data_IF_813348408297
#
_entry.id   IF_813348408297
#
_cell.length_a   1.000
_cell.length_b   1.000
_cell.length_c   1.000
_cell.angle_alpha   90.00
_cell.angle_beta   90.00
_cell.angle_gamma   90.00
#
_symmetry.space_group_name_H-M   'P 1'
#
loop_
_entity.id
_entity.type
_entity.pdbx_description
1 polymer ?
#
# COMPACT_ATOMS: atom_id res chain seq x y z
N UNK A 1 3.61 44.83 -32.09
CA UNK A 1 3.47 43.61 -31.63
C UNK A 1 3.70 42.73 -32.36
N UNK A 2 4.53 41.66 -32.40
CA UNK A 2 4.68 41.06 -33.38
C UNK A 2 3.83 39.22 -33.26
N UNK A 3 3.15 39.17 -34.19
CA UNK A 3 2.17 38.13 -34.53
C UNK A 3 2.64 37.18 -34.19
N UNK A 4 2.16 36.66 -33.03
CA UNK A 4 2.53 35.21 -32.03
C UNK A 4 2.13 34.15 -33.59
N UNK A 5 3.12 33.28 -34.03
CA UNK A 5 2.31 32.35 -35.33
C UNK A 5 2.06 31.49 -34.88
N UNK A 6 0.86 31.03 -35.56
CA UNK A 6 -0.38 29.89 -34.81
C UNK A 6 0.47 28.69 -34.17
N UNK A 7 1.40 28.06 -34.55
CA UNK A 7 2.41 26.77 -34.28
C UNK A 7 2.86 27.03 -32.88
N UNK A 8 3.10 28.09 -32.37
CA UNK A 8 3.48 28.50 -30.91
C UNK A 8 2.34 28.31 -30.03
N UNK A 9 0.99 28.21 -30.49
CA UNK A 9 0.13 27.80 -29.56
C UNK A 9 -0.08 26.73 -29.38
N UNK A 10 -0.12 26.13 -30.39
CA UNK A 10 -0.24 24.46 -30.48
C UNK A 10 1.32 23.78 -29.70
N UNK A 11 2.28 23.98 -29.60
CA UNK A 11 3.46 23.78 -28.75
C UNK A 11 3.10 24.41 -27.22
N UNK A 12 2.93 25.52 -26.81
CA UNK A 12 1.88 26.04 -25.83
C UNK A 12 1.11 24.83 -25.16
N UNK A 13 0.08 24.19 -25.61
CA UNK A 13 -0.82 23.05 -25.65
C UNK A 13 -0.34 21.75 -25.36
N UNK A 14 1.15 21.22 -25.74
CA UNK A 14 1.46 20.45 -25.57
C UNK A 14 2.43 20.34 -24.37
N UNK A 15 3.02 21.37 -24.77
CA UNK A 15 4.47 22.10 -23.79
C UNK A 15 4.47 21.92 -22.24
N UNK A 16 2.94 22.80 -22.00
CA UNK A 16 2.84 23.39 -20.67
C UNK A 16 2.13 22.14 -20.37
N UNK A 17 1.41 21.13 -20.80
CA UNK A 17 0.82 19.86 -19.82
C UNK A 17 1.60 18.66 -19.55
N UNK A 18 2.59 18.35 -20.45
CA UNK A 18 3.08 17.79 -20.31
C UNK A 18 4.61 18.22 -18.87
N UNK A 19 4.88 19.47 -18.94
CA UNK A 19 5.36 19.58 -18.23
C UNK A 19 5.51 20.07 -16.92
N UNK A 20 3.62 20.73 -16.67
CA UNK A 20 3.00 20.59 -15.44
C UNK A 20 2.82 18.77 -15.07
N UNK A 21 2.76 17.84 -16.07
CA UNK A 21 2.13 16.28 -15.92
C UNK A 21 4.11 15.64 -14.86
N UNK A 22 5.29 16.59 -15.39
CA UNK A 22 6.41 15.88 -15.04
C UNK A 22 6.48 16.23 -13.48
N UNK A 23 6.24 17.06 -13.22
CA UNK A 23 5.86 18.30 -11.45
C UNK A 23 4.83 17.63 -10.95
N UNK A 24 3.93 17.35 -11.79
CA UNK A 24 2.59 16.91 -10.53
C UNK A 24 2.35 15.12 -9.91
N UNK A 25 2.96 14.59 -11.39
CA UNK A 25 2.56 13.16 -10.78
C UNK A 25 3.45 12.58 -9.73
N UNK A 26 4.39 12.98 -9.78
CA UNK A 26 5.26 12.60 -8.37
C UNK A 26 5.01 13.16 -6.94
N UNK A 27 4.38 14.24 -6.93
CA UNK A 27 3.26 14.65 -5.65
C UNK A 27 2.22 14.08 -5.62
N UNK A 28 1.64 13.90 -6.98
CA UNK A 28 0.17 12.81 -6.37
C UNK A 28 0.64 11.77 -6.47
N UNK A 29 1.89 10.99 -6.42
CA UNK A 29 2.26 9.81 -6.32
C UNK A 29 2.63 9.54 -4.83
N UNK A 30 2.96 10.52 -4.33
CA UNK A 30 3.66 10.17 -3.09
C UNK A 30 2.81 10.71 -2.17
N UNK A 31 1.47 11.32 -2.45
CA UNK A 31 0.50 12.11 -1.21
C UNK A 31 -0.48 10.60 -1.48
N UNK A 32 -0.67 9.80 -2.57
CA UNK A 32 -1.59 8.74 -2.62
C UNK A 32 -1.10 7.53 -1.68
N UNK A 33 0.00 7.88 -1.02
CA UNK A 33 0.62 6.23 -0.11
C UNK A 33 0.76 6.94 1.10
N UNK A 34 -0.20 8.47 1.38
CA UNK A 34 0.10 8.82 3.04
C UNK A 34 -1.40 7.69 3.64
N UNK A 35 -1.78 8.03 5.17
CA UNK A 35 -2.68 7.81 5.77
C UNK A 35 -3.83 8.47 5.37
N UNK A 36 -3.68 9.78 5.67
CA UNK A 36 -4.25 10.74 5.03
C UNK A 36 -5.88 10.75 3.58
N UNK A 37 -4.73 10.80 3.34
CA UNK A 37 -5.06 9.73 1.65
C UNK A 37 -5.66 8.44 1.73
N UNK A 38 -5.43 7.59 2.31
CA UNK A 38 -6.40 6.38 2.59
C UNK A 38 -7.70 6.57 3.67
N UNK A 39 -7.35 7.74 4.36
CA UNK A 39 -8.66 8.14 5.20
C UNK A 39 -9.66 8.49 4.15
N UNK A 40 -9.17 9.87 3.47
CA UNK A 40 -10.27 10.25 2.53
C UNK A 40 -11.51 9.15 2.28
N UNK A 41 -10.82 8.38 2.01
CA UNK A 41 -12.20 6.87 1.29
C UNK A 41 -13.05 6.63 2.41
N UNK A 42 -14.37 6.80 2.58
CA UNK A 42 -14.82 6.61 3.59
C UNK A 42 -15.00 4.48 4.16
N UNK A 43 -14.67 4.12 3.09
CA UNK A 43 -14.78 2.61 3.25
C UNK A 43 -12.93 2.06 4.27
N UNK A 44 -12.53 3.53 4.17
CA UNK A 44 -11.07 3.13 5.06
C UNK A 44 -11.49 3.42 6.75
N UNK A 45 -12.98 4.14 6.69
CA UNK A 45 -12.67 4.36 8.20
C UNK A 45 -12.90 3.36 9.29
N UNK A 46 -13.17 2.15 9.47
CA UNK A 46 -13.14 1.01 10.08
C UNK A 46 -11.78 0.86 10.30
N UNK A 47 -10.66 0.90 9.24
CA UNK A 47 -9.37 0.47 9.44
C UNK A 47 -8.28 1.76 10.05
N UNK A 48 -8.61 2.61 9.65
CA UNK A 48 -7.85 4.29 10.30
C UNK A 48 -8.16 4.42 11.71
N UNK A 49 -9.76 3.60 12.12
CA UNK A 49 -9.76 4.09 13.45
C UNK A 49 -8.95 2.22 14.62
N UNK A 50 -9.40 1.75 13.71
CA UNK A 50 -8.68 0.11 14.32
C UNK A 50 -7.24 0.72 14.60
N UNK A 51 -6.69 2.04 13.93
CA UNK A 51 -4.76 1.87 14.23
C UNK A 51 -4.80 2.95 15.40
N UNK A 52 -5.62 3.59 15.87
CA UNK A 52 -6.39 4.63 17.02
C UNK A 52 -6.42 3.73 18.50
N UNK A 53 -7.25 1.99 17.88
CA UNK A 53 -7.92 1.66 19.55
C UNK A 53 -6.50 1.33 20.14
N UNK A 54 -6.60 1.51 21.58
CA UNK A 54 -4.84 1.54 22.22
C UNK A 54 -5.24 0.27 22.80
N UNK A 55 -6.47 -0.61 22.97
CA UNK A 55 -6.40 -2.34 23.04
C UNK A 55 -6.09 -3.33 21.38
N UNK A 56 -6.08 -2.77 20.39
CA UNK A 56 -6.17 -3.74 19.78
C UNK A 56 -4.37 -4.04 19.38
N UNK A 57 -4.45 -5.23 19.26
CA UNK A 57 -2.99 -6.56 19.35
C UNK A 57 -2.55 -6.61 18.30
N UNK A 58 -3.76 -5.89 17.02
CA UNK A 58 -3.41 -6.08 15.75
C UNK A 58 -2.40 -6.03 14.69
N UNK A 59 -1.21 -6.74 14.09
CA UNK A 59 -0.48 -6.00 13.25
C UNK A 59 0.25 -4.67 12.88
N UNK A 60 -0.67 -4.22 12.35
CA UNK A 60 -1.31 -2.69 11.82
C UNK A 60 -1.20 -1.81 12.32
N UNK A 61 -1.78 -2.11 13.66
CA UNK A 61 -1.69 -1.03 14.81
C UNK A 61 -1.00 -0.82 15.56
N UNK A 62 -0.04 -2.18 16.18
CA UNK A 62 1.29 -1.83 16.27
C UNK A 62 2.59 -0.94 15.65
N UNK A 63 2.69 -1.26 14.43
CA UNK A 63 3.01 -0.59 13.00
C UNK A 63 2.94 0.96 13.55
N UNK A 64 1.48 1.29 13.37
CA UNK A 64 1.06 2.24 13.09
C UNK A 64 1.53 3.16 14.76
N UNK A 65 1.06 2.39 15.78
CA UNK A 65 1.09 3.41 17.10
C UNK A 65 2.62 3.45 17.77
N UNK A 66 3.60 2.45 17.26
CA UNK A 66 4.89 2.46 17.94
C UNK A 66 5.87 3.35 16.62
N UNK A 67 5.22 3.16 15.66
CA UNK A 67 5.93 4.26 14.52
C UNK A 67 7.02 3.47 13.77
N UNK A 68 7.02 2.31 13.95
CA UNK A 68 7.53 1.23 13.24
C UNK A 68 8.20 1.13 12.03
N UNK A 69 7.35 2.07 11.35
CA UNK A 69 6.95 2.09 9.75
C UNK A 69 6.54 3.72 9.80
N UNK A 70 8.05 4.92 9.39
CA UNK A 70 7.68 6.60 9.65
C UNK A 70 6.83 7.05 8.84
N UNK A 71 7.03 6.41 7.19
CA UNK A 71 5.99 6.97 5.96
C UNK A 71 5.11 6.07 5.84
N UNK A 72 4.36 6.52 5.17
CA UNK A 72 3.19 5.84 3.90
C UNK A 72 2.88 4.17 4.70
N UNK A 73 2.70 4.39 5.85
CA UNK A 73 2.48 3.32 6.79
C UNK A 73 1.26 2.16 6.52
N UNK A 74 0.58 3.25 5.47
CA UNK A 74 -0.54 1.82 4.82
C UNK A 74 0.01 0.79 3.54
N UNK A 75 0.61 2.08 2.52
CA UNK A 75 1.48 1.92 1.39
C UNK A 75 2.17 0.84 1.41
N UNK A 76 3.39 0.72 3.13
CA UNK A 76 4.80 0.03 2.73
C UNK A 76 4.07 -1.29 2.83
N UNK A 77 3.01 -1.81 3.23
CA UNK A 77 2.62 -2.88 3.37
C UNK A 77 2.01 -3.19 2.07
N UNK A 78 0.97 -2.30 1.58
CA UNK A 78 -0.13 -2.68 0.83
C UNK A 78 0.25 -2.26 -0.60
N UNK A 79 1.82 -1.82 -0.83
CA UNK A 79 2.24 -1.85 -2.16
C UNK A 79 4.11 -2.59 -2.06
N UNK A 80 3.39 -3.67 -3.35
CA UNK A 80 4.85 -4.29 -3.41
C UNK A 80 6.06 -3.58 -3.87
N UNK A 81 7.24 -3.77 -3.07
CA UNK A 81 8.62 -3.81 -3.32
C UNK A 81 9.31 -3.75 -4.48
N UNK A 82 8.34 -4.23 -5.49
CA UNK A 82 8.92 -4.27 -6.65
C UNK A 82 8.67 -3.28 -7.71
N UNK A 83 10.13 -3.38 -8.70
CA UNK A 83 10.06 -2.03 -9.90
C UNK A 83 8.74 -1.65 -10.52
N UNK A 84 8.25 -2.44 -10.31
CA UNK A 84 6.66 -1.79 -10.76
C UNK A 84 5.50 -1.94 -10.41
N UNK A 85 5.73 -2.05 -8.39
CA UNK A 85 4.66 -2.17 -7.19
C UNK A 85 4.05 -1.25 -7.00
N UNK A 86 4.50 -0.31 -7.06
CA UNK A 86 3.99 1.11 -6.89
C UNK A 86 2.98 1.41 -8.15
N UNK A 87 3.45 1.32 -9.65
CA UNK A 87 2.61 1.73 -10.80
C UNK A 87 1.51 0.28 -10.50
N UNK A 88 1.69 -1.03 -10.11
CA UNK A 88 0.22 -2.16 -9.93
C UNK A 88 0.02 -1.98 -9.05
N UNK A 89 0.00 -0.90 -7.86
CA UNK A 89 -0.91 -0.51 -6.67
C UNK A 89 -1.76 0.40 -7.03
N UNK A 90 -1.24 1.27 -7.90
CA UNK A 90 -2.30 2.75 -8.82
C UNK A 90 -3.09 1.91 -9.95
N UNK A 91 -2.75 0.62 -10.31
CA UNK A 91 -4.00 0.25 -10.82
C UNK A 91 -4.98 -0.48 -10.35
N UNK A 92 -4.45 -1.26 -9.30
CA UNK A 92 -5.55 -1.72 -8.17
C UNK A 92 -6.27 -0.72 -7.35
N UNK A 93 -5.29 0.63 -6.81
CA UNK A 93 -6.20 1.75 -6.80
C UNK A 93 -7.61 2.00 -7.61
N UNK A 94 -7.08 1.47 -9.18
CA UNK A 94 -8.24 2.48 -10.42
C UNK A 94 -9.02 1.40 -10.22
N UNK A 95 -8.82 -0.08 -10.28
CA UNK A 95 -9.60 -1.03 -10.11
C UNK A 95 -10.62 -0.64 -9.04
N UNK A 96 -10.29 -0.38 -7.63
CA UNK A 96 -11.27 -0.39 -6.14
C UNK A 96 -12.05 0.94 -6.50
N UNK A 97 -11.58 2.35 -7.06
CA UNK A 97 -12.31 3.24 -7.72
C UNK A 97 -13.50 2.96 -8.71
N UNK A 98 -13.31 1.54 -9.39
CA UNK A 98 -13.94 1.44 -10.48
C UNK A 98 -15.00 0.78 -10.09
N UNK A 99 -14.74 0.01 -9.27
CA UNK A 99 -15.53 -1.54 -8.24
C UNK A 99 -16.29 -0.40 -7.26
N UNK A 100 -15.85 0.64 -6.77
CA UNK A 100 -16.66 1.45 -5.54
C UNK A 100 -17.56 3.08 -6.30
N UNK A 101 -17.26 2.57 -7.91
CA UNK A 101 -18.62 3.87 -8.43
C UNK A 101 -19.34 2.85 -8.92
N UNK A 102 -19.17 1.63 -9.44
CA UNK A 102 -20.12 0.64 -10.54
C UNK A 102 -20.43 -0.41 -9.89
N UNK A 103 -19.88 -1.15 -8.80
CA UNK A 103 -20.48 -2.23 -7.81
C UNK A 103 -20.72 -2.07 -6.47
N UNK A 104 -21.76 -2.87 -5.85
CA UNK A 104 -22.65 -2.29 -4.43
C UNK A 104 -21.41 -2.83 -3.31
N UNK A 105 -20.48 -3.59 -3.75
CA UNK A 105 -19.52 -4.40 -2.48
C UNK A 105 -18.51 -3.25 -2.28
N UNK A 106 -19.11 -1.42 -2.09
CA UNK A 106 -17.41 -1.20 -2.15
C UNK A 106 -16.37 -1.14 -1.08
N UNK A 107 -16.34 -2.27 -0.47
CA UNK A 107 -15.14 -3.01 0.35
C UNK A 107 -13.90 -3.35 -0.22
N UNK A 108 -12.86 -2.59 0.30
CA UNK A 108 -11.73 -3.01 -0.27
C UNK A 108 -11.40 -4.56 0.06
N UNK A 109 -10.75 -5.22 -0.97
CA UNK A 109 -10.27 -6.21 -1.34
C UNK A 109 -9.02 -6.74 -1.03
N UNK A 110 -8.34 -7.55 -0.70
CA UNK A 110 -6.92 -8.56 -1.40
C UNK A 110 -7.02 -8.74 -2.13
N UNK A 111 -6.61 -8.60 -3.63
CA UNK A 111 -6.16 -9.68 -4.86
C UNK A 111 -5.65 -10.38 -5.11
N UNK A 112 -4.58 -10.11 -3.99
CA UNK A 112 -3.33 -11.32 -4.05
C UNK A 112 -2.82 -11.11 -2.66
N UNK A 113 -2.24 -12.33 -2.29
CA UNK A 113 -1.67 -12.33 -0.93
C UNK A 113 -0.64 -11.65 -0.50
N UNK A 114 -0.41 -10.75 0.57
CA UNK A 114 0.86 -10.37 0.57
C UNK A 114 2.19 -11.35 0.39
N UNK A 115 3.05 -10.39 -0.63
CA UNK A 115 4.63 -11.25 -0.51
C UNK A 115 5.43 -11.05 0.64
N UNK A 116 6.23 -11.98 1.49
CA UNK A 116 6.87 -11.77 2.18
C UNK A 116 7.85 -10.86 2.46
N UNK A 117 8.31 -10.36 0.90
CA UNK A 117 9.22 -9.56 1.13
C UNK A 117 9.03 -7.76 1.58
N UNK A 118 7.65 -8.16 1.77
CA UNK A 118 7.01 -6.72 2.40
C UNK A 118 7.22 -6.45 3.96
N UNK A 119 7.29 -7.61 4.60
CA UNK A 119 7.73 -8.07 5.81
C UNK A 119 9.31 -7.85 5.78
N UNK A 120 10.06 -8.51 4.77
CA UNK A 120 11.85 -8.77 5.01
C UNK A 120 12.38 -7.72 4.98
N UNK A 121 12.07 -6.39 4.21
CA UNK A 121 12.83 -5.26 4.31
C UNK A 121 13.06 -4.83 5.97
N UNK A 122 12.21 -4.89 6.91
CA UNK A 122 12.59 -5.05 7.71
C UNK A 122 12.60 -5.65 8.92
N UNK A 123 12.40 -7.18 8.71
CA UNK A 123 12.77 -7.61 9.63
C UNK A 123 13.68 -9.03 9.75
N UNK A 124 13.92 -9.13 8.34
CA UNK A 124 15.53 -10.08 7.92
C UNK A 124 16.64 -9.67 8.09
N UNK A 125 17.05 -10.35 8.92
CA UNK A 125 18.46 -10.05 9.97
C UNK A 125 18.26 -9.39 10.66
N UNK A 126 16.93 -9.16 11.95
CA UNK A 126 17.25 -8.84 12.77
C UNK A 126 17.33 -9.85 13.68
N UNK A 127 18.02 -9.63 15.41
CA UNK A 127 18.16 -10.64 15.98
C UNK A 127 16.81 -11.20 16.42
N UNK A 128 15.74 -10.48 16.71
CA UNK A 128 14.62 -11.63 17.01
C UNK A 128 13.70 -12.17 15.60
N UNK A 129 14.23 -12.06 14.36
CA UNK A 129 14.30 -13.12 13.25
C UNK A 129 15.32 -14.10 13.32
N UNK A 130 16.39 -13.99 13.46
CA UNK A 130 17.25 -14.89 13.58
C UNK A 130 17.44 -15.73 15.15
N UNK A 131 16.81 -15.53 15.86
CA UNK A 131 17.09 -15.97 17.46
C UNK A 131 16.29 -17.34 16.73
N UNK A 132 15.09 -17.01 16.11
CA UNK A 132 13.84 -17.75 16.38
C UNK A 132 14.17 -18.95 15.24
N UNK A 133 13.95 -20.34 15.90
CA UNK A 133 14.59 -21.55 15.28
C UNK A 133 13.57 -21.57 13.88
N UNK A 134 12.43 -21.53 14.03
CA UNK A 134 11.58 -22.02 12.50
C UNK A 134 11.48 -20.53 11.30
N UNK A 135 12.34 -19.67 12.01
CA UNK A 135 12.95 -19.00 10.51
C UNK A 135 13.69 -19.25 9.86
N UNK A 136 14.87 -19.36 11.09
CA UNK A 136 15.77 -20.32 10.21
C UNK A 136 15.82 -21.80 9.56
N UNK A 137 14.80 -22.45 10.01
CA UNK A 137 14.75 -23.85 9.68
C UNK A 137 13.78 -23.64 8.15
N UNK A 138 12.81 -22.53 8.00
CA UNK A 138 12.18 -22.48 7.23
C UNK A 138 12.40 -21.37 6.43
N UNK A 139 13.99 -20.85 6.24
CA UNK A 139 14.32 -19.24 5.45
C UNK A 139 14.25 -19.24 4.19
N UNK A 140 14.25 -20.24 3.34
CA UNK A 140 14.35 -20.64 1.86
C UNK A 140 13.06 -20.30 1.78
N UNK A 141 12.13 -21.50 2.31
CA UNK A 141 10.79 -21.13 2.25
C UNK A 141 9.64 -19.83 2.65
N UNK A 142 10.72 -19.09 3.10
CA UNK A 142 9.97 -17.72 3.45
C UNK A 142 10.38 -17.04 2.85
N UNK A 143 11.85 -16.99 2.23
CA UNK A 143 12.28 -15.79 1.33
C UNK A 143 11.16 -16.46 -0.49
N UNK A 144 10.71 -17.14 -0.22
CA UNK A 144 10.48 -17.96 -1.78
C UNK A 144 8.85 -17.62 -1.29
N UNK A 145 8.00 -17.03 -0.14
CA UNK A 145 6.89 -16.98 -0.56
C UNK A 145 5.71 -18.26 0.03
N UNK A 146 6.39 -19.50 0.24
CA UNK A 146 5.84 -20.69 0.65
C UNK A 146 5.05 -20.79 2.47
N UNK A 147 6.05 -20.54 2.59
CA UNK A 147 5.41 -19.77 4.11
C UNK A 147 5.37 -18.69 4.28
N UNK A 148 4.23 -18.09 4.73
CA UNK A 148 3.53 -16.76 4.96
C UNK A 148 3.82 -16.49 6.35
N UNK A 149 5.03 -15.13 6.16
CA UNK A 149 5.04 -14.13 7.36
C UNK A 149 3.46 -14.33 8.31
N UNK A 150 2.34 -13.94 7.55
CA UNK A 150 0.82 -14.05 7.86
C UNK A 150 0.20 -14.92 8.11
N UNK A 151 1.09 -16.39 7.86
CA UNK A 151 -0.04 -17.88 8.82
C UNK A 151 0.42 -18.01 9.82
N UNK A 152 1.18 -16.85 10.60
CA UNK A 152 1.56 -17.32 11.61
C UNK A 152 1.53 -15.75 12.77
N UNK A 153 1.76 -14.76 11.76
CA UNK A 153 1.72 -12.98 12.70
C UNK A 153 0.31 -12.51 12.07
N UNK A 154 -1.04 -12.96 13.02
CA UNK A 154 -2.14 -12.72 12.96
C UNK A 154 -2.46 -12.19 13.84
N UNK A 155 -3.50 -11.26 14.10
CA UNK A 155 -4.48 -10.92 13.22
C UNK A 155 -4.07 -9.61 12.60
N UNK A 156 -3.81 -9.02 11.27
CA UNK A 156 -3.38 -8.05 10.31
C UNK A 156 -4.16 -6.72 11.03
N UNK A 157 -5.50 -6.74 10.93
CA UNK A 157 -6.28 -6.07 11.60
C UNK A 157 -7.75 -6.76 12.23
N UNK A 158 -7.88 -5.67 13.61
CA UNK A 158 -8.54 -6.36 14.34
C UNK A 158 -9.56 -7.32 13.72
N UNK A 159 -10.35 -8.39 14.16
CA UNK A 159 -11.19 -9.43 13.49
C UNK A 159 -12.33 -8.75 12.75
N UNK A 160 -13.03 -7.99 13.93
CA UNK A 160 -14.50 -7.40 13.65
C UNK A 160 -14.76 -6.26 12.34
N UNK A 161 -13.25 -6.45 11.88
CA UNK A 161 -13.01 -5.83 10.31
C UNK A 161 -12.36 -6.61 9.86
N UNK A 162 -13.42 -7.46 9.03
CA UNK A 162 -13.14 -8.49 8.15
C UNK A 162 -12.83 -8.20 6.95
N UNK A 163 -11.69 -8.55 6.31
CA UNK A 163 -11.19 -8.86 5.56
C UNK A 163 -11.32 -10.59 5.14
N UNK A 164 -12.78 -11.22 4.16
CA UNK A 164 -12.31 -12.13 3.72
C UNK A 164 -11.32 -12.34 2.51
N UNK A 165 -9.97 -12.83 3.12
CA UNK A 165 -8.98 -13.21 2.49
C UNK A 165 -9.78 -14.36 1.48
N UNK A 166 -9.43 -14.35 -0.29
CA UNK A 166 -9.53 -15.77 -0.89
C UNK A 166 -8.84 -16.85 0.33
N UNK A 167 -9.37 -17.68 0.35
CA UNK A 167 -8.98 -19.20 0.82
C UNK A 167 -7.84 -19.67 -0.11
N UNK A 168 -7.02 -20.34 -0.12
CA UNK A 168 -6.39 -20.92 -0.75
C UNK A 168 -6.76 -21.72 -1.13
#
# INVERSE_FOLDING_TARGET
MKNLPGWFFFLLIIVIPILFSIVTIPVSFHRSKTVQFCASCHSMTPFIESLKDPKSEALATKHYQHRWVAHDQCATCHTDYDFLGTVNAKWRGLRHLAVYYLASDGQPKLYKPYKNINCLQCHEGTQAFVDNPLHMASLEQIQKDEVKCLDCHRPIHPENITHQEPKP
#
